data_IF_255536350594
#
_entry.id   IF_255536350594
#
_cell.length_a   1.000
_cell.length_b   1.000
_cell.length_c   1.000
_cell.angle_alpha   90.00
_cell.angle_beta   90.00
_cell.angle_gamma   90.00
#
_symmetry.space_group_name_H-M   'P 1'
#
loop_
_entity.id
_entity.type
_entity.pdbx_description
1 polymer ?
#
# COMPACT_ATOMS: atom_id res chain seq x y z
N UNK A 1 0.78 6.66 19.40
CA UNK A 1 0.18 6.76 18.42
C UNK A 1 -0.07 5.51 18.35
N UNK A 2 -1.97 4.99 18.16
CA UNK A 2 -2.53 4.32 18.02
C UNK A 2 -2.58 3.39 16.84
N UNK A 3 -2.55 2.25 16.73
CA UNK A 3 -1.95 1.05 15.80
C UNK A 3 -2.56 1.32 14.50
N UNK A 4 -4.13 1.86 14.47
CA UNK A 4 -4.68 2.21 13.71
C UNK A 4 -4.72 3.29 12.77
N UNK A 5 -4.32 4.32 13.57
CA UNK A 5 -3.79 5.73 12.96
C UNK A 5 -2.45 5.77 11.72
N UNK A 6 -1.67 4.45 12.36
CA UNK A 6 -0.08 3.88 11.69
C UNK A 6 -0.47 2.71 10.72
N UNK A 7 -1.74 2.40 10.36
CA UNK A 7 -2.01 1.50 9.51
C UNK A 7 -2.40 2.77 8.16
N UNK A 8 -3.52 3.20 9.31
CA UNK A 8 -3.95 4.66 7.82
C UNK A 8 -3.20 5.34 6.74
N UNK A 9 -2.25 5.41 7.80
CA UNK A 9 -1.44 6.55 7.44
C UNK A 9 0.10 5.69 6.39
N UNK A 10 0.04 4.51 6.36
CA UNK A 10 0.44 3.91 5.72
C UNK A 10 0.23 3.25 4.58
N UNK A 11 -1.03 3.04 4.76
CA UNK A 11 -1.78 2.42 3.40
C UNK A 11 -1.93 3.98 2.33
N UNK A 12 -2.19 5.43 2.80
CA UNK A 12 -2.43 6.40 1.84
C UNK A 12 -1.36 6.95 1.47
N UNK A 13 0.36 6.56 2.11
CA UNK A 13 1.35 6.80 1.65
C UNK A 13 1.80 5.89 0.54
N UNK A 14 1.26 4.05 1.01
CA UNK A 14 1.76 3.74 -0.13
C UNK A 14 1.01 3.65 -1.80
N UNK A 15 -0.51 4.48 -1.57
CA UNK A 15 -1.68 4.48 -2.88
C UNK A 15 -0.92 5.78 -3.30
N UNK A 16 0.02 6.65 -2.56
CA UNK A 16 0.51 7.85 -3.26
C UNK A 16 1.20 7.79 -4.10
N UNK A 17 2.44 7.17 -3.73
CA UNK A 17 3.49 6.06 -4.54
C UNK A 17 2.95 5.47 -5.63
N UNK A 18 1.78 5.06 -5.01
CA UNK A 18 1.58 3.86 -6.90
C UNK A 18 0.89 4.69 -8.06
N UNK A 19 -0.31 5.63 -7.36
CA UNK A 19 -0.99 6.96 -8.24
C UNK A 19 0.29 7.92 -9.01
N UNK A 20 1.82 8.22 -8.18
CA UNK A 20 2.28 8.82 -8.88
C UNK A 20 3.37 7.55 -10.03
N UNK A 21 3.17 6.99 -10.10
CA UNK A 21 3.48 6.13 -11.07
C UNK A 21 3.07 5.75 -12.24
N UNK A 22 1.38 5.88 -11.91
CA UNK A 22 0.41 5.86 -13.27
C UNK A 22 0.24 6.54 -13.66
N UNK A 23 0.42 8.32 -12.99
CA UNK A 23 0.09 9.71 -13.22
C UNK A 23 1.11 9.95 -14.09
N UNK A 24 2.27 9.65 -14.01
CA UNK A 24 3.56 9.99 -15.13
C UNK A 24 3.68 9.22 -16.17
N UNK A 25 2.85 8.00 -16.74
CA UNK A 25 2.35 7.62 -17.91
C UNK A 25 4.02 6.62 -18.40
N UNK A 26 4.91 6.69 -17.35
CA UNK A 26 5.73 5.59 -17.11
C UNK A 26 5.80 4.10 -16.95
N UNK A 27 4.19 3.81 -16.83
CA UNK A 27 4.19 2.12 -17.15
C UNK A 27 4.84 2.00 -18.03
N UNK A 28 5.02 1.90 -19.26
CA UNK A 28 6.03 1.72 -20.19
C UNK A 28 7.22 2.10 -19.72
N UNK A 29 7.87 2.51 -19.46
CA UNK A 29 9.00 2.43 -19.34
C UNK A 29 9.94 2.06 -17.67
N UNK A 30 8.71 1.54 -16.97
CA UNK A 30 9.33 0.70 -15.60
C UNK A 30 10.69 -0.30 -15.81
N UNK A 31 11.47 -0.07 -15.35
CA UNK A 31 12.23 -1.59 -15.48
C UNK A 31 12.13 -2.14 -14.58
N UNK A 32 12.42 -3.59 -14.20
CA UNK A 32 12.00 -4.98 -13.78
C UNK A 32 12.26 -4.34 -12.23
N UNK A 33 13.36 -3.59 -12.03
CA UNK A 33 13.34 -3.00 -10.15
C UNK A 33 11.88 -2.41 -9.98
N UNK A 34 11.45 -1.34 -10.99
CA UNK A 34 10.35 -0.66 -10.65
C UNK A 34 8.77 -1.68 -10.29
N UNK A 35 9.11 -2.64 -10.81
CA UNK A 35 7.83 -3.72 -10.89
C UNK A 35 8.03 -4.84 -9.95
N UNK A 36 8.94 -4.96 -9.58
CA UNK A 36 9.04 -5.49 -8.12
C UNK A 36 8.77 -4.66 -6.88
N UNK A 37 9.14 -3.56 -6.77
CA UNK A 37 8.73 -2.41 -5.84
C UNK A 37 7.35 -2.28 -6.10
N UNK A 38 6.53 -2.10 -6.83
CA UNK A 38 5.20 -2.57 -7.30
C UNK A 38 4.59 -3.70 -6.33
N UNK A 39 5.12 -4.96 -6.49
CA UNK A 39 4.21 -6.09 -6.75
C UNK A 39 4.65 -6.26 -4.69
N UNK A 40 5.84 -5.61 -4.32
CA UNK A 40 6.02 -5.31 -2.56
C UNK A 40 5.36 -4.64 -1.97
N UNK A 41 4.62 -3.19 -3.08
CA UNK A 41 3.84 -2.40 -2.18
C UNK A 41 2.39 -3.00 -2.37
N UNK A 42 2.18 -3.85 -3.09
CA UNK A 42 0.58 -4.48 -3.33
C UNK A 42 0.55 -5.47 -2.41
N UNK A 43 1.74 -6.72 -2.06
CA UNK A 43 1.43 -7.37 -1.07
C UNK A 43 1.56 -6.54 0.41
N UNK A 44 1.71 -5.33 0.69
CA UNK A 44 2.26 -4.93 1.91
C UNK A 44 1.12 -4.21 2.04
N UNK A 45 -0.12 -3.78 1.30
CA UNK A 45 -1.14 -2.80 1.39
C UNK A 45 -2.16 -4.90 1.80
N UNK A 46 -1.84 -5.58 1.18
CA UNK A 46 -2.55 -6.63 1.40
C UNK A 46 -2.82 -7.43 2.93
N UNK A 47 -1.44 -7.21 3.19
CA UNK A 47 -1.52 -7.43 4.76
C UNK A 47 -2.03 -6.45 5.46
N UNK A 48 -2.33 -5.32 5.61
CA UNK A 48 -1.98 -4.10 6.26
C UNK A 48 -3.83 -4.12 6.06
N UNK A 49 -4.64 -4.70 5.05
CA UNK A 49 -5.80 -4.51 5.17
C UNK A 49 -6.77 -6.05 5.65
N UNK A 50 -5.22 -7.03 5.69
CA UNK A 50 -6.18 -8.00 7.12
C UNK A 50 -5.69 -8.02 8.32
N UNK A 51 -4.54 -6.97 8.21
CA UNK A 51 -4.51 -6.49 9.79
C UNK A 51 -5.92 -5.31 10.57
N UNK A 52 -6.59 -4.40 9.68
CA UNK A 52 -7.33 -3.97 9.97
C UNK A 52 -8.70 -4.68 9.75
N UNK A 53 -8.88 -5.79 8.99
CA UNK A 53 -9.76 -6.46 9.27
C UNK A 53 -9.96 -7.29 10.85
N UNK A 54 -9.04 -7.58 11.00
CA UNK A 54 -8.52 -8.46 12.59
C UNK A 54 -8.89 -7.44 13.35
N UNK A 55 -8.35 -5.75 12.97
CA UNK A 55 -8.39 -5.05 14.48
C UNK A 55 -9.63 -4.40 14.38
N UNK A 56 -10.70 -4.54 13.22
CA UNK A 56 -12.31 -3.94 13.19
C UNK A 56 -12.91 -5.15 13.99
N UNK A 57 -12.71 -6.27 13.98
CA UNK A 57 -13.01 -7.66 14.24
C UNK A 57 -13.55 -8.03 15.84
N UNK A 58 -12.16 -7.36 16.49
CA UNK A 58 -11.84 -7.09 17.86
C UNK A 58 -12.38 -6.11 18.81
N UNK A 59 -12.88 -5.33 17.76
CA UNK A 59 -13.67 -4.07 18.61
C UNK A 59 -15.05 -4.23 18.29
N UNK A 60 -15.88 -5.23 17.79
CA UNK A 60 -16.92 -5.08 17.34
C UNK A 60 -17.28 -6.88 19.08
#
# INVERSE_FOLDING_TARGET
MDRLHKISAEIIRLYRQQLNLWVLGRIADLKDADLLQYDRRRERLEQLGKELETLAERRG
#
